data_IF_531737018121
#
_entry.id   IF_531737018121
#
_cell.length_a   1.000
_cell.length_b   1.000
_cell.length_c   1.000
_cell.angle_alpha   90.00
_cell.angle_beta   90.00
_cell.angle_gamma   90.00
#
_symmetry.space_group_name_H-M   'P 1'
#
loop_
_entity.id
_entity.type
_entity.pdbx_description
1 polymer ?
#
# COMPACT_ATOMS: atom_id res chain seq x y z
N UNK A 1 -22.99 5.67 -3.21
CA UNK A 1 -21.91 6.51 -2.22
C UNK A 1 -20.98 6.34 -3.01
N UNK A 2 -19.97 7.28 -3.56
CA UNK A 2 -18.62 7.42 -3.97
C UNK A 2 -17.81 6.62 -3.43
N UNK A 3 -16.85 5.10 -3.73
CA UNK A 3 -15.70 5.01 -3.08
C UNK A 3 -14.53 5.53 -2.50
N UNK A 4 -14.83 7.06 -2.54
CA UNK A 4 -13.45 8.07 -2.70
C UNK A 4 -13.63 8.44 -1.20
N UNK A 5 -15.10 7.89 0.01
CA UNK A 5 -15.20 8.37 1.04
C UNK A 5 -14.15 7.68 2.09
N UNK A 6 -14.17 6.23 2.00
CA UNK A 6 -13.80 5.35 2.71
C UNK A 6 -12.29 5.54 3.59
N UNK A 7 -11.94 5.94 3.07
CA UNK A 7 -9.81 6.00 3.65
C UNK A 7 -10.10 7.25 4.62
N UNK A 8 -10.98 7.84 5.46
CA UNK A 8 -10.61 9.23 5.98
C UNK A 8 -10.72 9.00 7.44
N UNK A 9 -9.70 8.65 8.22
CA UNK A 9 -8.93 8.72 9.38
C UNK A 9 -7.90 7.89 9.38
N UNK A 10 -7.83 6.89 8.72
CA UNK A 10 -6.65 5.87 9.17
C UNK A 10 -5.35 5.32 8.39
N UNK A 11 -4.70 6.42 7.21
CA UNK A 11 -4.07 5.75 6.24
C UNK A 11 -2.48 6.31 7.00
N UNK A 12 -1.15 5.84 6.38
CA UNK A 12 -0.32 5.68 6.95
C UNK A 12 0.57 7.11 5.84
N UNK A 13 0.35 8.35 6.53
CA UNK A 13 0.51 9.59 5.90
C UNK A 13 2.18 9.11 5.63
N UNK A 14 2.94 8.27 5.65
CA UNK A 14 4.24 8.66 5.58
C UNK A 14 4.79 7.33 4.07
N UNK A 15 3.59 6.84 3.35
CA UNK A 15 3.34 5.80 2.67
C UNK A 15 2.30 6.02 1.55
N UNK A 16 2.99 6.32 0.16
CA UNK A 16 2.29 6.05 -0.41
C UNK A 16 2.18 5.16 -1.49
N UNK A 17 0.93 4.32 -2.10
CA UNK A 17 0.59 2.96 -2.67
C UNK A 17 0.01 3.62 -3.90
N UNK A 18 1.06 3.65 -5.01
CA UNK A 18 -0.11 2.79 -6.31
C UNK A 18 -0.49 2.29 -6.71
N UNK A 19 -0.69 0.89 -5.98
CA UNK A 19 -0.54 -0.23 -6.62
C UNK A 19 -2.44 -0.45 -6.12
N UNK A 20 -2.90 -0.35 -7.46
CA UNK A 20 -4.77 -0.24 -7.18
C UNK A 20 -5.36 -1.58 -6.86
N UNK A 21 -4.75 -2.91 -7.07
CA UNK A 21 -5.09 -4.17 -7.35
C UNK A 21 -4.17 -4.40 -5.27
N UNK A 22 -3.91 -3.57 -4.46
CA UNK A 22 -3.43 -3.92 -2.94
C UNK A 22 -4.91 -3.75 -2.19
N UNK A 23 -5.18 -4.82 -1.41
CA UNK A 23 -6.20 -4.36 -0.40
C UNK A 23 -5.93 -3.58 0.20
N UNK A 24 -4.52 -2.49 0.56
CA UNK A 24 -5.00 -1.76 1.37
C UNK A 24 -4.28 -0.34 0.94
N UNK A 25 -4.52 -0.75 -0.48
CA UNK A 25 -4.90 0.57 -1.18
C UNK A 25 -6.02 1.56 -1.48
N UNK A 26 -6.36 2.90 -1.32
CA UNK A 26 -6.92 3.53 -1.08
C UNK A 26 -6.89 4.84 -1.10
N UNK A 27 -8.08 5.58 -1.82
CA UNK A 27 -8.11 6.99 -2.43
C UNK A 27 -7.20 6.77 -3.91
N UNK A 28 -6.32 7.67 -4.14
CA UNK A 28 -5.73 7.82 -4.74
C UNK A 28 -4.41 7.34 -4.85
N UNK A 29 -3.85 7.30 -4.00
CA UNK A 29 -2.67 6.95 -3.35
C UNK A 29 -2.36 6.34 -1.79
N UNK A 30 -2.66 6.53 -1.57
CA UNK A 30 -2.89 6.23 0.17
C UNK A 30 -2.97 4.31 0.80
N UNK A 31 -1.73 4.40 0.99
CA UNK A 31 -1.54 3.20 1.44
C UNK A 31 -2.42 3.23 3.25
N UNK A 32 -3.31 2.09 3.61
CA UNK A 32 -4.03 1.72 4.81
C UNK A 32 -3.35 0.58 5.87
N UNK A 33 -2.20 0.18 5.64
CA UNK A 33 -1.85 -0.43 6.18
C UNK A 33 -1.22 0.14 7.18
N UNK A 34 -1.64 -0.79 8.38
CA UNK A 34 -0.82 0.67 10.08
C UNK A 34 1.07 0.13 10.13
N UNK A 35 1.23 -1.30 9.81
CA UNK A 35 2.70 -1.39 9.77
C UNK A 35 2.93 -1.60 8.04
N UNK A 36 4.21 -1.31 7.33
CA UNK A 36 4.47 -2.07 6.02
C UNK A 36 6.13 -2.96 6.47
N UNK A 37 6.23 -3.72 5.78
CA UNK A 37 7.52 -4.73 5.74
C UNK A 37 8.06 -3.85 3.99
N UNK A 38 9.11 -3.61 4.13
CA UNK A 38 9.88 -3.55 2.35
C UNK A 38 10.73 -4.85 2.82
N UNK A 39 10.96 -5.45 1.15
CA UNK A 39 12.02 -6.43 1.26
C UNK A 39 12.15 -6.49 -0.40
N UNK A 40 13.19 -7.64 -1.20
CA UNK A 40 13.24 -8.85 0.15
C UNK A 40 14.50 -8.26 0.97
N UNK A 41 15.30 -9.07 1.69
CA UNK A 41 16.74 -8.64 2.55
C UNK A 41 17.41 -9.09 2.04
N UNK A 42 17.36 -9.77 0.69
CA UNK A 42 18.43 -9.91 -0.57
C UNK A 42 18.71 -8.61 -1.66
N UNK A 43 17.50 -7.14 -1.23
CA UNK A 43 17.75 -6.31 -1.82
C UNK A 43 19.20 -5.99 -1.79
N UNK A 44 19.17 -5.55 -3.29
CA UNK A 44 21.18 -4.64 -3.35
C UNK A 44 20.52 -3.18 -4.20
N UNK A 45 19.83 -3.23 -4.28
CA UNK A 45 19.59 -1.94 -5.04
C UNK A 45 18.10 -1.45 -4.46
N UNK A 46 17.86 0.15 -4.65
CA UNK A 46 16.22 0.64 -4.52
C UNK A 46 15.11 -0.06 -5.14
N UNK A 47 15.24 -0.28 -6.59
CA UNK A 47 14.84 -1.16 -7.82
C UNK A 47 14.40 -2.68 -7.10
N UNK A 48 15.19 -3.25 -6.05
CA UNK A 48 15.10 -4.63 -5.91
C UNK A 48 14.03 -4.51 -4.60
N UNK A 49 14.12 -3.42 -4.27
CA UNK A 49 13.01 -3.11 -3.00
C UNK A 49 11.84 -3.29 -3.25
N UNK A 50 10.93 -4.09 -2.62
CA UNK A 50 9.02 -3.95 -2.88
C UNK A 50 8.70 -3.72 -1.57
N UNK A 51 7.28 -3.50 -1.73
CA UNK A 51 6.13 -3.69 -0.61
C UNK A 51 5.89 -4.90 0.00
N UNK A 52 6.56 -5.91 0.65
CA UNK A 52 6.32 -7.10 1.11
C UNK A 52 5.33 -7.26 1.57
N UNK A 53 4.40 -6.09 2.13
CA UNK A 53 3.02 -6.02 2.84
C UNK A 53 1.79 -6.47 1.56
N UNK A 54 2.39 -6.05 0.43
CA UNK A 54 1.08 -6.22 -0.72
C UNK A 54 0.04 -7.58 -0.64
N UNK A 55 -0.63 -7.36 -0.66
CA UNK A 55 -1.84 -8.48 -0.47
C UNK A 55 -2.92 -8.40 -1.83
N UNK A 56 -3.20 -8.90 -2.72
CA UNK A 56 -4.21 -7.96 -3.88
C UNK A 56 -5.68 -8.65 -3.59
N UNK A 57 -6.31 -7.83 -3.94
CA UNK A 57 -7.86 -7.71 -3.66
C UNK A 57 -8.53 -9.28 -4.36
N UNK A 58 -9.29 -9.60 -3.79
CA UNK A 58 -10.37 -10.83 -3.79
C UNK A 58 -11.03 -10.27 -5.54
N UNK A 59 -10.96 -10.79 -6.61
CA UNK A 59 -11.91 -10.92 -7.56
C UNK A 59 -13.40 -10.79 -7.75
#
# INVERSE_FOLDING_TARGET
MNNENKCKSEYNKGISCDVKNCIYHCGEQYCTANKIAVGPSSALTSADTVCATFKPKAE
#
